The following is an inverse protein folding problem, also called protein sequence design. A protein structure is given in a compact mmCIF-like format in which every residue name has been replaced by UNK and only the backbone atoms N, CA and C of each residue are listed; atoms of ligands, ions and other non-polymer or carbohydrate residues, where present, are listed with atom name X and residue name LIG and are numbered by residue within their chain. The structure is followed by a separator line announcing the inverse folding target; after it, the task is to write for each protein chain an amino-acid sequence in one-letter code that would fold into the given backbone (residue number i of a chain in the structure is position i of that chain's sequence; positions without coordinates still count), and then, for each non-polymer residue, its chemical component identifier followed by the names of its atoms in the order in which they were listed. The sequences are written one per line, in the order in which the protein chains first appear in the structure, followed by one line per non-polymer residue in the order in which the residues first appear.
data_IF_424761030228
#
_entry.id   IF_424761030228
#
_cell.length_a   1.000
_cell.length_b   1.000
_cell.length_c   1.000
_cell.angle_alpha   90.00
_cell.angle_beta   90.00
_cell.angle_gamma   90.00
#
_symmetry.space_group_name_H-M   'P 1'
#
loop_
_entity.id
_entity.type
_entity.pdbx_description
1 polymer ?
#
# COMPACT_ATOMS: atom_id res chain seq x y z
N UNK A 1 -8.96 87.28 26.86
CA UNK A 1 -9.71 86.86 26.40
C UNK A 1 -9.01 85.58 25.53
N UNK A 2 -9.83 84.28 25.67
CA UNK A 2 -9.57 83.21 26.03
C UNK A 2 -10.06 82.33 24.86
N UNK A 3 -10.21 82.11 23.99
CA UNK A 3 -10.91 80.59 23.28
C UNK A 3 -10.04 79.62 23.16
N UNK A 4 -10.18 78.43 24.13
CA UNK A 4 -9.66 77.19 23.76
C UNK A 4 -11.08 76.27 24.49
N UNK A 5 -12.11 76.41 23.41
CA UNK A 5 -12.94 75.16 24.21
C UNK A 5 -13.51 74.87 22.63
N UNK A 6 -13.27 73.66 21.81
CA UNK A 6 -14.12 72.58 21.18
C UNK A 6 -13.04 71.92 20.50
N UNK A 7 -12.61 70.93 21.14
CA UNK A 7 -11.89 69.45 20.28
C UNK A 7 -12.28 68.04 20.56
N UNK A 8 -13.68 68.41 21.56
CA UNK A 8 -13.38 66.89 22.36
C UNK A 8 -15.24 66.20 22.18
N UNK A 9 -16.13 66.86 21.21
CA UNK A 9 -17.58 66.31 20.84
C UNK A 9 -17.56 65.87 19.78
N UNK A 10 -16.64 65.62 18.57
CA UNK A 10 -17.07 65.12 17.31
C UNK A 10 -16.56 63.70 17.42
N UNK A 11 -16.09 62.74 17.71
CA UNK A 11 -16.29 61.64 18.18
C UNK A 11 -17.39 60.62 18.63
N UNK A 12 -18.05 61.09 19.76
CA UNK A 12 -19.65 60.36 20.60
C UNK A 12 -20.50 60.35 19.88
N UNK A 13 -20.79 60.61 18.40
CA UNK A 13 -22.00 60.39 17.90
C UNK A 13 -21.79 59.01 16.75
N UNK A 14 -20.32 59.04 16.42
CA UNK A 14 -20.00 57.57 15.72
C UNK A 14 -20.14 56.14 16.72
N UNK A 15 -19.43 56.46 18.02
CA UNK A 15 -20.11 55.18 18.68
C UNK A 15 -21.54 55.09 19.59
N UNK A 16 -22.49 56.71 19.28
CA UNK A 16 -23.57 55.97 20.09
C UNK A 16 -24.54 55.45 18.74
N UNK A 17 -24.26 55.64 17.26
CA UNK A 17 -25.02 54.92 16.48
C UNK A 17 -24.56 53.75 16.10
N UNK A 18 -22.91 53.00 16.66
CA UNK A 18 -22.65 51.67 16.24
C UNK A 18 -23.37 51.25 17.71
N UNK A 19 -23.89 51.73 19.03
CA UNK A 19 -24.45 51.36 19.79
C UNK A 19 -26.39 51.22 19.92
N UNK A 20 -26.95 52.06 18.64
CA UNK A 20 -27.78 51.60 18.16
C UNK A 20 -28.21 50.67 17.32
N UNK A 21 -27.29 50.00 16.59
CA UNK A 21 -27.20 49.65 15.59
C UNK A 21 -27.13 47.81 15.72
N UNK A 22 -27.02 47.46 17.17
CA UNK A 22 -27.08 45.82 17.54
C UNK A 22 -27.89 45.76 18.01
N UNK A 23 -29.03 45.28 17.02
CA UNK A 23 -30.27 44.99 16.64
C UNK A 23 -30.94 43.91 17.67
N UNK A 24 -31.98 44.44 18.37
CA UNK A 24 -32.59 43.37 19.55
C UNK A 24 -32.96 41.95 19.44
N UNK A 25 -32.83 41.87 18.20
CA UNK A 25 -32.52 40.22 18.00
C UNK A 25 -31.37 39.30 18.72
N UNK A 26 -29.92 40.56 18.74
CA UNK A 26 -29.33 39.85 19.20
C UNK A 26 -28.65 39.89 20.57
N UNK A 27 -29.46 40.55 21.41
CA UNK A 27 -29.70 40.35 22.78
C UNK A 27 -29.52 39.22 23.47
N UNK A 28 -30.52 38.08 23.54
CA UNK A 28 -30.43 37.23 23.80
C UNK A 28 -29.26 35.90 23.50
N UNK A 29 -28.61 35.77 22.57
CA UNK A 29 -27.42 35.18 21.88
C UNK A 29 -26.57 35.81 22.88
N UNK A 30 -26.05 37.04 23.08
CA UNK A 30 -25.50 38.06 23.25
C UNK A 30 -25.53 37.67 25.38
N UNK A 31 -26.34 37.56 25.87
CA UNK A 31 -26.83 37.25 27.01
C UNK A 31 -26.33 35.56 27.69
N UNK A 32 -26.77 34.61 26.47
CA UNK A 32 -26.24 33.63 26.76
C UNK A 32 -24.70 33.23 27.10
N UNK A 33 -24.06 33.82 25.94
CA UNK A 33 -22.73 34.23 25.45
C UNK A 33 -22.11 34.94 26.91
N UNK A 34 -22.56 36.26 27.40
CA UNK A 34 -22.16 35.98 28.50
C UNK A 34 -22.12 35.25 29.79
N UNK A 35 -23.49 34.86 29.64
CA UNK A 35 -23.79 33.76 30.67
C UNK A 35 -22.76 32.30 30.86
N UNK A 36 -22.43 32.15 29.80
CA UNK A 36 -21.74 30.68 29.88
C UNK A 36 -19.90 31.18 29.18
N UNK A 37 -19.75 32.17 29.51
CA UNK A 37 -18.47 32.54 28.72
C UNK A 37 -17.05 31.80 29.34
N UNK A 38 -17.55 31.17 30.72
CA UNK A 38 -16.40 30.81 31.18
C UNK A 38 -16.35 29.39 30.91
N UNK A 39 -17.69 28.78 30.47
CA UNK A 39 -17.67 27.27 29.83
C UNK A 39 -17.15 27.46 28.14
N UNK A 40 -17.60 28.22 27.51
CA UNK A 40 -16.99 28.79 25.87
C UNK A 40 -15.34 28.81 26.27
N UNK A 41 -15.56 29.36 27.07
CA UNK A 41 -14.13 29.82 26.92
C UNK A 41 -12.83 28.45 27.13
N UNK A 42 -13.45 27.58 27.99
CA UNK A 42 -12.81 27.00 28.32
C UNK A 42 -12.96 25.43 27.45
N UNK A 43 -14.17 25.21 26.36
CA UNK A 43 -14.16 24.76 25.26
C UNK A 43 -12.59 25.09 24.23
N UNK A 44 -13.16 26.33 24.35
CA UNK A 44 -12.11 26.83 23.53
C UNK A 44 -10.48 26.91 23.43
N UNK A 45 -10.14 27.34 24.62
CA UNK A 45 -8.74 26.76 24.98
C UNK A 45 -9.14 25.16 25.34
N UNK A 46 -9.70 24.12 25.16
CA UNK A 46 -9.59 22.62 25.24
C UNK A 46 -9.41 22.76 24.01
N UNK A 47 -10.13 22.78 22.46
CA UNK A 47 -9.87 22.84 21.56
C UNK A 47 -8.86 23.69 21.07
N UNK A 48 -8.34 24.72 21.27
CA UNK A 48 -6.69 25.04 21.29
C UNK A 48 -5.86 24.05 21.76
N UNK A 49 -5.72 23.43 22.88
CA UNK A 49 -4.55 22.57 23.09
C UNK A 49 -4.82 21.12 22.66
N UNK A 50 -6.01 20.50 22.17
CA UNK A 50 -6.09 19.70 21.08
C UNK A 50 -5.37 20.09 19.74
N UNK A 51 -5.69 21.21 19.03
CA UNK A 51 -5.40 21.27 17.62
C UNK A 51 -3.60 21.34 18.00
N UNK A 52 -2.87 22.64 19.11
CA UNK A 52 -1.38 22.04 18.86
C UNK A 52 -0.98 21.25 19.38
N UNK A 53 -1.64 19.86 20.26
CA UNK A 53 -1.25 18.66 20.57
C UNK A 53 -0.66 17.93 19.09
N UNK A 54 -2.15 17.77 18.48
CA UNK A 54 -1.88 17.41 16.99
C UNK A 54 -1.20 17.75 15.80
N UNK A 55 -0.92 19.26 16.10
CA UNK A 55 0.04 20.42 14.96
C UNK A 55 1.23 19.47 16.04
N UNK A 56 1.84 19.52 17.07
CA UNK A 56 3.26 18.85 17.56
C UNK A 56 3.30 17.54 17.47
N UNK A 57 2.54 16.71 17.61
CA UNK A 57 2.60 15.26 17.25
C UNK A 57 2.59 14.61 15.35
N UNK A 58 1.94 15.91 14.69
CA UNK A 58 2.00 15.75 13.66
C UNK A 58 3.34 16.33 12.98
N UNK A 59 4.09 17.23 13.20
CA UNK A 59 5.24 17.98 12.68
C UNK A 59 6.07 16.56 13.27
N UNK A 60 6.57 16.42 14.47
CA UNK A 60 7.00 15.33 15.11
C UNK A 60 7.11 13.73 14.27
N UNK A 61 6.06 13.76 13.93
CA UNK A 61 6.04 12.09 12.91
C UNK A 61 6.38 12.43 11.74
N UNK A 62 5.71 13.97 10.64
CA UNK A 62 6.61 14.28 9.62
C UNK A 62 8.05 14.49 10.06
N UNK A 63 9.00 14.53 10.51
CA UNK A 63 10.28 14.99 10.76
C UNK A 63 10.96 13.49 11.02
N UNK A 64 10.24 12.58 11.66
CA UNK A 64 10.69 10.86 11.29
C UNK A 64 10.71 10.55 10.00
N UNK A 65 9.74 10.46 9.35
CA UNK A 65 9.23 9.80 8.23
C UNK A 65 10.59 10.40 7.26
N UNK A 66 10.86 12.14 6.92
CA UNK A 66 11.50 12.80 6.43
C UNK A 66 13.15 11.84 6.61
N UNK A 67 13.42 12.18 7.83
CA UNK A 67 14.92 11.02 8.10
C UNK A 67 14.20 9.71 7.79
N UNK A 68 13.52 8.92 8.15
CA UNK A 68 13.94 7.90 7.69
C UNK A 68 13.97 7.97 5.59
N UNK A 69 13.04 8.13 4.99
CA UNK A 69 13.19 8.17 3.83
C UNK A 69 14.51 8.80 3.23
N UNK A 70 15.58 9.64 4.21
CA UNK A 70 16.71 9.61 3.90
C UNK A 70 17.39 9.03 4.39
N UNK A 71 17.63 8.04 5.18
CA UNK A 71 18.04 6.99 5.36
C UNK A 71 17.99 6.34 4.63
N UNK A 72 17.24 5.85 4.08
CA UNK A 72 16.78 4.76 2.93
C UNK A 72 17.18 5.55 1.61
N UNK A 73 17.11 6.68 1.11
CA UNK A 73 17.61 7.15 -0.04
C UNK A 73 19.10 6.63 0.02
N UNK A 74 19.67 7.16 0.87
CA UNK A 74 21.23 6.82 1.30
C UNK A 74 21.99 5.88 1.08
N UNK A 75 21.09 4.69 1.72
CA UNK A 75 21.35 3.32 1.80
C UNK A 75 21.55 3.05 0.45
N UNK A 76 20.20 2.88 -0.45
CA UNK A 76 20.19 2.65 -1.80
C UNK A 76 21.32 3.23 -2.59
N UNK A 77 21.80 4.25 -2.59
CA UNK A 77 22.58 5.12 -3.02
C UNK A 77 24.21 4.79 -2.92
N UNK A 78 24.57 4.41 -2.08
CA UNK A 78 25.67 4.50 -1.20
C UNK A 78 26.35 2.91 -1.25
N UNK A 79 25.22 1.92 -1.01
CA UNK A 79 25.82 0.35 -0.81
C UNK A 79 25.50 -0.50 -2.28
N UNK A 80 25.85 -0.52 -2.10
CA UNK A 80 25.65 -2.38 -3.43
C UNK A 80 25.55 -3.79 -3.13
N UNK A 81 25.07 -4.55 -3.73
CA UNK A 81 24.93 -5.47 -3.57
C UNK A 81 24.68 -6.33 -2.20
N UNK A 82 24.99 -6.88 -2.09
CA UNK A 82 24.95 -8.15 -0.38
C UNK A 82 25.16 -7.49 0.67
N UNK A 83 25.93 -6.43 0.90
CA UNK A 83 25.59 -4.98 2.02
C UNK A 83 24.39 -4.41 2.00
N UNK A 84 24.31 -4.27 0.58
CA UNK A 84 23.05 -3.27 0.32
C UNK A 84 21.82 -3.97 0.73
N UNK A 85 21.84 -5.62 0.37
CA UNK A 85 20.31 -5.81 0.87
C UNK A 85 20.52 -6.34 2.52
N UNK A 86 21.24 -6.23 3.02
CA UNK A 86 21.56 -6.33 4.65
C UNK A 86 20.87 -5.47 5.43
N UNK A 87 21.74 -4.31 4.42
CA UNK A 87 21.23 -2.72 5.18
C UNK A 87 19.73 -2.81 5.22
N UNK A 88 19.27 -2.92 4.02
CA UNK A 88 17.66 -2.52 3.44
C UNK A 88 17.09 -3.36 4.47
N UNK A 89 17.52 -4.75 4.36
CA UNK A 89 16.78 -5.88 5.43
C UNK A 89 16.50 -4.86 7.23
N UNK A 90 17.82 -4.62 7.46
CA UNK A 90 17.97 -4.01 8.91
C UNK A 90 16.76 -2.50 9.18
N UNK A 91 16.81 -1.75 8.03
CA UNK A 91 16.58 -0.82 8.04
C UNK A 91 14.74 -0.57 8.00
N UNK A 92 14.53 -1.82 7.22
CA UNK A 92 12.72 -1.43 6.85
C UNK A 92 12.53 -2.26 8.72
N UNK A 93 13.32 -3.14 9.27
CA UNK A 93 12.79 -4.05 10.65
C UNK A 93 12.40 -2.41 11.12
N UNK A 94 13.23 -1.70 11.49
CA UNK A 94 12.99 -0.51 11.93
C UNK A 94 12.73 0.98 11.97
N UNK A 95 11.65 0.91 10.40
CA UNK A 95 11.20 2.16 9.82
C UNK A 95 9.78 2.46 10.45
N UNK A 96 9.51 3.25 10.61
CA UNK A 96 8.05 3.83 10.56
C UNK A 96 6.85 3.58 9.57
N UNK A 97 6.02 3.23 10.11
CA UNK A 97 5.00 2.78 9.37
C UNK A 97 4.81 3.13 7.74
N UNK A 98 4.78 4.44 7.67
CA UNK A 98 4.97 5.43 6.49
C UNK A 98 6.05 4.89 5.69
N UNK A 99 7.21 4.70 6.10
CA UNK A 99 7.85 4.13 5.16
C UNK A 99 8.62 3.21 5.05
N UNK A 100 7.99 1.89 6.06
CA UNK A 100 8.64 0.47 5.92
C UNK A 100 7.94 -0.18 4.43
N UNK A 101 7.25 -0.12 4.52
CA UNK A 101 6.56 -0.61 2.92
C UNK A 101 7.51 -0.32 1.63
N UNK A 102 7.81 0.92 1.42
CA UNK A 102 9.21 1.28 0.47
C UNK A 102 10.26 0.65 0.63
N UNK A 103 10.83 0.63 1.99
CA UNK A 103 11.60 -0.30 2.37
C UNK A 103 12.18 -1.57 2.17
N UNK A 104 11.10 -2.13 2.59
CA UNK A 104 10.70 -3.53 2.53
C UNK A 104 10.65 -4.05 0.93
N UNK A 105 10.11 -3.05 -0.07
CA UNK A 105 10.02 -3.39 -1.46
C UNK A 105 11.62 -3.30 -2.20
N UNK A 106 12.52 -1.92 -1.62
CA UNK A 106 13.50 -1.62 -1.71
C UNK A 106 14.59 -2.91 -1.44
N UNK A 107 14.13 -3.53 -0.55
CA UNK A 107 14.85 -4.55 -0.14
C UNK A 107 14.86 -5.65 -0.48
N UNK A 108 13.76 -6.20 -1.37
CA UNK A 108 13.39 -7.56 -2.32
C UNK A 108 13.47 -7.11 -3.78
N UNK A 109 14.10 -5.76 -4.27
CA UNK A 109 14.60 -5.19 -5.34
C UNK A 109 15.92 -5.20 -5.64
N UNK A 110 16.78 -5.22 -4.09
CA UNK A 110 17.99 -5.44 -3.98
C UNK A 110 18.52 -7.16 -3.44
N UNK A 111 17.69 -7.49 -3.12
CA UNK A 111 17.45 -9.21 -2.87
C UNK A 111 18.07 -9.78 -4.35
N UNK A 112 16.73 -9.64 -5.61
CA UNK A 112 16.48 -9.90 -6.57
C UNK A 112 17.88 -9.63 -7.51
N UNK A 113 17.96 -8.10 -7.44
CA UNK A 113 19.09 -7.78 -8.00
C UNK A 113 20.65 -8.65 -8.00
N UNK A 114 20.78 -9.21 -6.45
CA UNK A 114 22.18 -10.37 -6.15
C UNK A 114 21.62 -11.30 -6.31
N UNK A 115 20.94 -11.72 -6.94
CA UNK A 115 20.28 -13.59 -6.99
C UNK A 115 20.15 -13.97 -5.70
N UNK A 116 19.44 -13.20 -4.84
CA UNK A 116 18.81 -13.72 -3.54
C UNK A 116 17.60 -13.70 -3.39
N UNK A 117 16.99 -14.42 -4.58
CA UNK A 117 15.20 -15.20 -4.21
C UNK A 117 14.69 -15.21 -3.25
N UNK A 118 15.64 -15.95 -2.23
CA UNK A 118 15.10 -16.64 -1.04
C UNK A 118 14.81 -14.85 -0.13
N UNK A 119 15.66 -13.97 0.09
CA UNK A 119 15.63 -12.98 0.81
C UNK A 119 14.59 -11.85 0.35
N UNK A 120 14.26 -12.00 -1.41
CA UNK A 120 13.37 -11.32 -2.11
C UNK A 120 11.96 -11.61 -1.89
N UNK A 121 11.75 -13.28 -1.05
CA UNK A 121 10.33 -13.91 -0.90
C UNK A 121 10.00 -13.38 0.57
N UNK A 122 10.73 -13.51 1.25
CA UNK A 122 10.96 -13.07 2.65
C UNK A 122 10.40 -11.24 2.96
N UNK A 123 11.32 -10.89 2.20
CA UNK A 123 10.64 -8.88 2.43
C UNK A 123 9.25 -8.90 1.53
N UNK A 124 9.04 -9.53 0.06
CA UNK A 124 7.57 -9.61 -0.67
C UNK A 124 6.48 -9.98 0.67
N UNK A 125 7.00 -10.79 1.56
CA UNK A 125 5.41 -11.93 2.64
C UNK A 125 5.71 -10.45 3.28
N UNK A 126 6.74 -9.48 3.90
CA UNK A 126 6.44 -8.79 4.83
C UNK A 126 5.56 -7.51 4.22
N UNK A 127 5.78 -7.05 2.49
CA UNK A 127 4.97 -6.08 2.19
C UNK A 127 3.53 -6.75 2.47
N UNK A 128 3.33 -8.25 1.99
CA UNK A 128 1.65 -8.61 1.89
C UNK A 128 1.09 -8.71 3.28
N UNK A 129 2.15 -9.03 4.39
CA UNK A 129 1.48 -8.80 5.59
C UNK A 129 1.08 -6.81 5.84
N UNK A 130 1.92 -6.21 5.80
CA UNK A 130 1.54 -4.60 5.95
C UNK A 130 0.37 -3.82 5.16
N UNK A 131 0.00 -4.82 4.43
CA UNK A 131 -1.31 -3.99 3.07
C UNK A 131 -1.80 -5.45 2.75
N UNK A 132 -2.27 -6.39 3.73
CA UNK A 132 -2.77 -7.56 3.65
C UNK A 132 -4.31 -7.23 2.64
N UNK A 133 -4.97 -6.56 2.78
CA UNK A 133 -6.30 -6.54 2.03
C UNK A 133 -5.81 -5.39 0.70
N UNK A 134 -5.22 -5.15 1.11
CA UNK A 134 -5.04 -3.49 -0.60
C UNK A 134 -4.09 -4.05 -2.12
N UNK A 135 -4.16 -3.31 -2.88
CA UNK A 135 -3.45 -3.94 -3.89
C UNK A 135 -2.44 -3.83 -4.07
N UNK A 136 -1.66 -3.71 -3.37
CA UNK A 136 -0.14 -3.60 -3.06
C UNK A 136 0.26 -4.54 -2.42
N UNK A 137 -0.76 -5.25 -1.54
CA UNK A 137 -0.11 -6.95 -0.44
C UNK A 137 -0.47 -7.91 -1.63
N UNK A 138 -1.62 -6.96 -2.49
CA UNK A 138 -2.18 -8.73 -3.37
C UNK A 138 -0.70 -8.84 -4.45
N UNK A 139 0.02 -7.37 -5.18
CA UNK A 139 0.37 -7.77 -5.88
C UNK A 139 2.07 -8.21 -5.13
N UNK A 140 2.36 -8.16 -3.85
CA UNK A 140 3.14 -8.81 -2.94
C UNK A 140 3.34 -10.20 -2.94
N UNK A 141 2.00 -10.39 -2.44
CA UNK A 141 1.69 -12.09 -2.88
C UNK A 141 2.42 -13.08 -3.73
N UNK A 142 2.11 -12.36 -4.76
CA UNK A 142 2.53 -12.64 -6.47
C UNK A 142 4.28 -12.43 -6.85
N UNK A 143 4.58 -11.62 -6.21
CA UNK A 143 6.24 -11.29 -6.01
C UNK A 143 6.72 -12.29 -5.06
N UNK A 144 6.15 -12.51 -4.17
CA UNK A 144 6.70 -13.64 -2.91
C UNK A 144 6.57 -15.05 -3.73
N UNK A 145 5.44 -15.47 -4.61
CA UNK A 145 5.21 -16.82 -5.54
C UNK A 145 6.40 -16.98 -6.16
N UNK A 146 6.51 -15.67 -6.87
CA UNK A 146 7.85 -15.38 -8.01
C UNK A 146 9.53 -16.09 -7.59
N UNK A 147 9.47 -15.37 -6.53
CA UNK A 147 10.64 -15.45 -5.88
C UNK A 147 10.97 -16.81 -5.20
N UNK A 148 9.93 -17.35 -4.38
CA UNK A 148 10.10 -18.62 -4.29
C UNK A 148 9.99 -19.76 -5.22
N UNK A 149 9.35 -19.25 -6.26
CA UNK A 149 9.59 -20.34 -7.69
C UNK A 149 11.37 -20.18 -7.76
N UNK A 150 11.83 -18.88 -8.19
CA UNK A 150 13.40 -18.53 -8.49
C UNK A 150 14.14 -19.91 -7.19
N UNK A 151 13.48 -19.56 -6.49
CA UNK A 151 14.22 -20.36 -5.32
C UNK A 151 14.37 -22.05 -5.25
N UNK A 152 13.42 -22.40 -6.06
CA UNK A 152 13.09 -23.59 -6.36
C UNK A 152 12.70 -24.47 -5.17
N UNK A 153 11.46 -23.15 -4.23
CA UNK A 153 10.60 -23.71 -3.76
C UNK A 153 9.07 -23.57 -4.06
N UNK A 154 9.35 -24.91 -5.02
CA UNK A 154 7.62 -25.39 -6.05
C UNK A 154 6.76 -24.92 -5.16
N UNK A 155 6.92 -26.03 -4.17
CA UNK A 155 5.81 -26.75 -3.84
C UNK A 155 4.89 -25.41 -2.52
N UNK A 156 5.60 -24.38 -1.83
CA UNK A 156 5.16 -23.27 -0.94
C UNK A 156 4.84 -22.08 -1.99
N UNK A 157 5.74 -22.27 -3.28
CA UNK A 157 4.83 -21.33 -4.09
C UNK A 157 3.50 -21.83 -4.81
N UNK A 158 3.10 -22.82 -4.82
CA UNK A 158 2.11 -23.39 -5.02
C UNK A 158 1.25 -23.24 -3.89
N UNK A 159 1.31 -23.33 -2.88
CA UNK A 159 0.59 -23.41 -1.79
C UNK A 159 -0.25 -21.99 -1.22
N UNK A 160 0.91 -21.00 -1.83
CA UNK A 160 0.66 -19.61 -1.53
C UNK A 160 -0.33 -18.98 -2.34
N UNK A 161 0.01 -19.69 -4.01
CA UNK A 161 -0.68 -18.94 -5.22
C UNK A 161 -2.15 -19.56 -4.93
N UNK A 162 -2.53 -20.75 -4.97
CA UNK A 162 -3.97 -21.49 -4.47
C UNK A 162 -4.62 -20.39 -3.11
N UNK A 163 -3.69 -20.20 -2.29
CA UNK A 163 -4.57 -19.47 -1.26
C UNK A 163 -5.23 -17.89 -2.06
N UNK A 164 -3.76 -17.28 -2.23
CA UNK A 164 -4.39 -16.01 -2.83
C UNK A 164 -5.68 -16.78 -4.31
N UNK A 165 -5.75 -17.30 -4.80
CA UNK A 165 -6.69 -17.94 -5.70
C UNK A 165 -8.21 -17.96 -5.25
N UNK A 166 -7.76 -18.59 -4.31
CA UNK A 166 -9.15 -19.45 -3.46
C UNK A 166 -9.89 -18.00 -2.64
N UNK A 167 -9.01 -16.97 -2.48
CA UNK A 167 -9.84 -15.57 -1.73
C UNK A 167 -10.41 -14.41 -2.81
N UNK A 168 -10.06 -15.01 -4.25
CA UNK A 168 -10.44 -14.39 -5.29
C UNK A 168 -11.65 -14.42 -5.75
N UNK A 169 -12.82 -14.17 -5.93
CA UNK A 169 -13.60 -14.14 -7.17
C UNK A 169 -13.27 -14.66 -8.61
N UNK A 170 -13.74 -15.71 -9.17
CA UNK A 170 -13.47 -15.88 -10.20
C UNK A 170 -13.30 -15.58 -11.48
N UNK A 171 -13.96 -14.28 -11.83
CA UNK A 171 -14.18 -13.47 -12.64
C UNK A 171 -12.93 -11.96 -12.06
N UNK A 172 -12.28 -12.55 -10.85
CA UNK A 172 -11.00 -11.43 -11.10
C UNK A 172 -9.59 -12.01 -10.72
N UNK A 173 -9.64 -13.62 -11.00
CA UNK A 173 -8.25 -14.15 -11.20
C UNK A 173 -7.78 -13.75 -12.65
N UNK A 174 -6.63 -13.14 -12.28
CA UNK A 174 -6.05 -13.32 -13.85
C UNK A 174 -5.31 -14.16 -14.46
N UNK A 175 -5.18 -13.74 -15.86
CA UNK A 175 -4.07 -14.75 -16.17
C UNK A 175 -3.16 -15.41 -15.85
N UNK A 176 -1.86 -13.70 -15.52
CA UNK A 176 -0.99 -13.88 -14.72
C UNK A 176 -1.02 -14.64 -13.14
N UNK A 177 -2.11 -14.96 -12.10
CA UNK A 177 -1.73 -15.24 -11.42
C UNK A 177 -2.18 -16.94 -11.86
N UNK A 178 -3.53 -17.35 -12.94
CA UNK A 178 -3.24 -18.66 -12.79
C UNK A 178 -2.36 -19.07 -14.21
N UNK A 179 -1.52 -18.56 -14.76
CA UNK A 179 -0.63 -18.83 -15.39
C UNK A 179 0.96 -19.05 -14.21
N UNK A 180 0.86 -18.64 -13.20
CA UNK A 180 1.62 -18.73 -11.99
C UNK A 180 1.31 -20.08 -11.04
N UNK A 181 0.33 -20.13 -11.10
CA UNK A 181 -0.16 -21.42 -10.39
C UNK A 181 0.16 -22.75 -11.26
N UNK A 182 -0.40 -22.78 -12.89
CA UNK A 182 0.35 -23.71 -13.48
C UNK A 182 1.74 -24.16 -13.73
N UNK A 183 2.67 -23.20 -13.32
CA UNK A 183 3.99 -22.92 -13.46
C UNK A 183 4.54 -23.69 -12.07
N UNK A 184 4.15 -23.12 -11.08
CA UNK A 184 4.30 -23.55 -9.92
C UNK A 184 3.84 -24.73 -9.45
N UNK A 185 2.58 -25.69 -9.97
CA UNK A 185 2.39 -26.94 -10.15
C UNK A 185 3.21 -27.73 -10.66
N UNK A 186 3.70 -27.38 -12.08
CA UNK A 186 4.69 -28.38 -12.88
C UNK A 186 6.10 -28.23 -11.55
N UNK A 187 6.16 -27.10 -11.59
CA UNK A 187 7.79 -27.00 -10.83
C UNK A 187 7.71 -28.05 -9.53
N UNK A 188 6.25 -28.06 -8.86
CA UNK A 188 6.40 -29.00 -7.57
C UNK A 188 6.53 -30.42 -8.21
N UNK A 189 6.35 -31.30 -9.27
CA UNK A 189 5.86 -32.31 -10.03
C UNK A 189 3.78 -32.57 -10.09
N UNK A 190 3.34 -31.61 -9.78
CA UNK A 190 1.82 -31.98 -10.08
C UNK A 190 1.00 -31.63 -11.56
N UNK A 191 1.94 -32.78 -12.45
CA UNK A 191 1.98 -32.03 -13.49
C UNK A 191 0.02 -32.28 -13.94
N UNK A 192 -0.58 -33.26 -13.87
CA UNK A 192 -1.67 -33.59 -13.53
C UNK A 192 -2.77 -32.08 -13.28
N UNK A 193 -2.48 -31.17 -12.42
CA UNK A 193 -3.08 -29.94 -12.13
C UNK A 193 -2.45 -28.69 -13.40
N UNK A 194 -0.70 -28.94 -13.42
CA UNK A 194 -0.67 -27.88 -14.47
C UNK A 194 -1.24 -28.17 -15.86
N UNK A 195 -1.15 -28.99 -16.14
CA UNK A 195 -1.93 -29.63 -17.40
C UNK A 195 -2.97 -28.90 -17.27
N UNK A 196 -4.47 -29.34 -16.65
CA UNK A 196 -5.37 -28.98 -16.25
C UNK A 196 -5.74 -27.36 -16.22
N UNK A 197 -4.96 -26.43 -15.81
CA UNK A 197 -4.56 -25.12 -15.45
C UNK A 197 -4.21 -24.53 -17.19
N UNK A 198 -3.15 -24.96 -17.59
CA UNK A 198 -2.99 -24.64 -19.06
C UNK A 198 -4.21 -25.32 -20.09
N UNK A 199 -4.51 -25.85 -19.94
CA UNK A 199 -5.76 -26.39 -20.75
C UNK A 199 -6.98 -25.46 -20.93
N UNK A 200 -7.22 -24.96 -19.03
CA UNK A 200 -8.17 -23.82 -19.28
C UNK A 200 -7.40 -22.62 -19.84
N UNK A 201 -6.49 -22.09 -19.62
CA UNK A 201 -5.99 -20.67 -20.30
C UNK A 201 -6.27 -21.35 -21.91
N UNK A 202 -5.59 -21.98 -22.19
CA UNK A 202 -5.80 -22.34 -23.89
C UNK A 202 -7.33 -21.65 -23.99
N UNK A 203 -8.25 -22.17 -23.61
CA UNK A 203 -9.81 -22.66 -23.95
C UNK A 203 -10.26 -20.71 -23.88
N UNK A 204 -9.77 -19.70 -22.82
CA UNK A 204 -9.50 -19.00 -22.53
C UNK A 204 -8.70 -17.57 -23.25
N UNK A 205 -7.81 -17.99 -24.25
CA UNK A 205 -7.14 -17.45 -25.45
C UNK A 205 -7.14 -17.99 -26.70
N UNK A 206 -6.77 -16.82 -27.64
CA UNK A 206 -7.04 -17.10 -28.68
C UNK A 206 -5.12 -16.93 -29.25
N UNK A 207 -5.34 -17.54 -30.82
CA UNK A 207 -4.18 -17.42 -32.09
C UNK A 207 -2.49 -18.00 -30.96
N UNK A 208 -1.61 -17.27 -30.88
CA UNK A 208 -0.36 -17.95 -30.43
C UNK A 208 -0.43 -18.29 -28.69
N UNK A 209 -0.80 -17.60 -27.89
CA UNK A 209 -1.53 -17.82 -26.70
C UNK A 209 -2.09 -18.99 -25.89
N UNK A 210 -3.20 -19.27 -27.21
CA UNK A 210 -3.54 -20.67 -26.97
C UNK A 210 -2.35 -21.97 -27.71
N UNK A 211 -1.77 -21.24 -28.65
CA UNK A 211 -0.99 -22.46 -29.37
C UNK A 211 -0.02 -22.80 -27.83
N UNK A 212 0.22 -21.98 -27.11
CA UNK A 212 1.69 -21.73 -25.77
C UNK A 212 0.51 -23.00 -25.25
N UNK A 213 -0.39 -22.26 -24.56
CA UNK A 213 -0.43 -23.08 -23.46
C UNK A 213 -1.22 -24.42 -23.88
N UNK A 214 -1.58 -24.48 -25.24
CA UNK A 214 -1.85 -26.19 -25.25
C UNK A 214 -0.69 -27.29 -25.53
N UNK A 215 0.38 -26.39 -26.36
CA UNK A 215 1.84 -27.02 -26.09
C UNK A 215 2.10 -27.56 -24.49
N UNK A 216 2.50 -26.61 -23.90
CA UNK A 216 2.85 -26.50 -22.41
C UNK A 216 1.80 -27.64 -21.40
N UNK A 217 0.44 -27.90 -21.66
CA UNK A 217 -0.23 -29.07 -21.12
C UNK A 217 0.12 -30.23 -22.08
N UNK A 218 0.42 -30.37 -23.39
CA UNK A 218 0.83 -31.87 -23.63
C UNK A 218 1.87 -32.18 -23.45
N UNK A 219 3.08 -31.18 -23.00
CA UNK A 219 4.33 -31.61 -22.67
C UNK A 219 4.33 -31.99 -20.93
N UNK A 220 3.38 -31.74 -20.28
CA UNK A 220 2.95 -32.21 -18.87
C UNK A 220 2.58 -33.62 -18.94
N UNK A 221 1.72 -34.35 -20.01
CA UNK A 221 0.46 -35.18 -19.84
C UNK A 221 1.31 -36.01 -21.34
N UNK A 222 2.74 -36.89 -21.06
CA UNK A 222 3.32 -37.64 -22.25
C UNK A 222 2.04 -38.74 -22.66
N UNK A 223 1.46 -39.16 -21.94
CA UNK A 223 0.29 -40.15 -22.21
C UNK A 223 -0.98 -39.71 -23.27
N UNK A 224 -1.34 -38.02 -22.84
CA UNK A 224 -2.31 -38.01 -24.29
C UNK A 224 -1.49 -37.50 -25.36
N UNK A 225 -0.32 -36.87 -25.72
CA UNK A 225 0.18 -37.08 -26.45
C UNK A 225 0.98 -38.28 -27.26
N UNK A 226 0.81 -39.25 -26.63
CA UNK A 226 1.36 -40.70 -27.60
C UNK A 226 -0.30 -41.45 -28.25
N UNK A 227 -1.06 -40.92 -27.59
CA UNK A 227 -2.60 -41.10 -28.02
C UNK A 227 -3.01 -40.28 -29.67
N UNK A 228 -2.37 -39.05 -28.93
CA UNK A 228 -2.81 -38.15 -30.49
C UNK A 228 -2.08 -38.85 -31.37
N UNK A 229 -0.49 -39.11 -31.19
CA UNK A 229 0.26 -39.90 -32.11
C UNK A 229 -0.39 -40.75 -32.70
N UNK A 230 -1.04 -42.00 -32.20
CA UNK A 230 -1.30 -42.89 -32.92
C UNK A 230 -2.70 -42.85 -33.45
N UNK A 231 -3.43 -41.42 -33.34
CA UNK A 231 -5.02 -41.61 -33.87
C UNK A 231 -4.23 -41.08 -35.03
N UNK A 232 -2.71 -40.06 -35.20
CA UNK A 232 -3.08 -39.37 -35.99
C UNK A 232 -1.86 -40.29 -37.53
N UNK A 233 -1.69 -41.66 -37.17
CA UNK A 233 -0.90 -42.43 -38.19
C UNK A 233 -2.81 -43.30 -39.24
N UNK A 234 -2.43 -42.85 -40.44
CA UNK A 234 -3.42 -42.98 -41.07
C UNK A 234 -3.22 -44.66 -41.73
#
# INVERSE_FOLDING_TARGET
MNPQKNQGEATLPLLRDLQAEVSTESAPLLQFILRHAGLIAGVVVLFLLVLIGTGIWSWHAGNKNEEAREELARTELTLQGKERTAALKALAARMPDAVRVPALLAWAQSALADDDPTAAAEAYSAVAAADADGALGKAAGLGQAASLLKAGKSVEALSLLQNIEARLPENSRSLELRQMVAEAAAAAGHNDIAARVYLALARDSQGVENDYFNARAMALTPSAAKEQEQSAQP
#
